data_IF_397869330463
#
_entry.id   IF_397869330463
#
_cell.length_a   1.000
_cell.length_b   1.000
_cell.length_c   1.000
_cell.angle_alpha   90.00
_cell.angle_beta   90.00
_cell.angle_gamma   90.00
#
_symmetry.space_group_name_H-M   'P 1'
#
loop_
_entity.id
_entity.type
_entity.pdbx_description
1 polymer ?
#
# COMPACT_ATOMS: atom_id res chain seq x y z
N UNK A 1 -38.50 49.33 15.50
CA UNK A 1 -38.93 47.99 14.98
C UNK A 1 -39.71 47.13 16.44
N UNK A 2 -40.74 46.44 15.90
CA UNK A 2 -41.69 45.28 16.66
C UNK A 2 -40.32 44.19 17.27
N UNK A 3 -40.33 43.93 18.63
CA UNK A 3 -39.92 43.16 19.43
C UNK A 3 -39.97 41.47 18.55
N UNK A 4 -41.05 41.52 17.79
CA UNK A 4 -40.91 40.01 16.86
C UNK A 4 -40.05 39.93 16.15
N UNK A 5 -39.49 41.20 15.49
CA UNK A 5 -38.66 41.26 14.33
C UNK A 5 -37.16 40.98 14.67
N UNK A 6 -36.91 41.84 16.15
CA UNK A 6 -35.43 41.77 16.45
C UNK A 6 -35.21 40.21 17.05
N UNK A 7 -36.31 39.17 17.38
CA UNK A 7 -36.41 37.86 18.22
C UNK A 7 -35.59 36.79 16.56
N UNK A 8 -36.62 37.73 15.55
CA UNK A 8 -36.03 36.68 14.25
C UNK A 8 -34.89 36.77 13.51
N UNK A 9 -34.45 38.24 13.90
CA UNK A 9 -33.16 38.49 13.08
C UNK A 9 -32.53 37.99 14.04
N UNK A 10 -32.53 38.23 15.23
CA UNK A 10 -31.04 37.01 16.03
C UNK A 10 -31.72 35.16 15.95
N UNK A 11 -32.26 35.19 15.51
CA UNK A 11 -32.41 33.65 15.59
C UNK A 11 -31.80 33.49 14.13
N UNK A 12 -32.03 33.85 13.43
CA UNK A 12 -31.57 33.78 12.19
C UNK A 12 -29.63 34.20 11.99
N UNK A 13 -29.34 34.52 12.89
CA UNK A 13 -27.96 35.26 12.75
C UNK A 13 -27.59 34.35 13.21
N UNK A 14 -28.45 33.68 14.63
CA UNK A 14 -27.17 32.68 15.18
C UNK A 14 -27.37 31.13 14.59
N UNK A 15 -28.62 30.38 14.14
CA UNK A 15 -28.47 29.30 12.73
C UNK A 15 -27.29 29.86 11.89
N UNK A 16 -27.02 30.89 11.14
CA UNK A 16 -26.13 31.32 10.03
C UNK A 16 -24.61 31.21 10.98
N UNK A 17 -24.12 31.80 11.79
CA UNK A 17 -23.42 31.53 12.76
C UNK A 17 -22.74 29.82 13.40
N UNK A 18 -24.17 29.12 13.54
CA UNK A 18 -24.23 27.72 14.09
C UNK A 18 -23.80 26.73 12.77
N UNK A 19 -24.54 27.23 11.80
CA UNK A 19 -24.00 26.22 10.59
C UNK A 19 -22.23 26.75 9.90
N UNK A 20 -22.16 28.18 10.21
CA UNK A 20 -20.46 28.29 9.83
C UNK A 20 -19.76 27.85 10.61
N UNK A 21 -19.68 27.82 12.08
CA UNK A 21 -19.26 26.79 13.24
C UNK A 21 -18.91 25.18 12.59
N UNK A 22 -20.00 24.48 12.05
CA UNK A 22 -19.90 23.01 11.89
C UNK A 22 -19.75 22.97 10.34
N UNK A 23 -19.79 24.06 9.66
CA UNK A 23 -18.96 23.80 8.52
C UNK A 23 -17.54 23.76 8.60
N UNK A 24 -17.09 24.73 8.78
CA UNK A 24 -15.49 25.91 9.51
C UNK A 24 -14.96 23.88 10.08
N UNK A 25 -15.84 23.59 11.40
CA UNK A 25 -15.12 22.32 11.71
C UNK A 25 -15.41 20.88 11.10
N UNK A 26 -15.64 20.64 10.73
CA UNK A 26 -15.81 19.44 9.76
C UNK A 26 -14.97 19.66 8.57
N UNK A 27 -14.60 20.67 7.82
CA UNK A 27 -13.88 21.44 7.02
C UNK A 27 -11.98 21.00 7.63
N UNK A 28 -11.98 21.66 9.32
CA UNK A 28 -10.63 21.38 9.40
C UNK A 28 -10.58 19.90 9.97
N UNK A 29 -11.79 19.11 10.41
CA UNK A 29 -11.72 18.05 10.63
C UNK A 29 -11.13 17.25 9.87
N UNK A 30 -12.45 17.42 8.58
CA UNK A 30 -11.73 16.22 7.32
C UNK A 30 -10.17 16.93 6.95
N UNK A 31 -9.78 18.33 6.80
CA UNK A 31 -8.56 18.81 6.22
C UNK A 31 -7.27 17.91 7.09
N UNK A 32 -7.01 18.46 8.59
CA UNK A 32 -6.60 17.40 9.62
C UNK A 32 -6.40 16.17 9.83
N UNK A 33 -7.28 15.45 8.72
CA UNK A 33 -7.41 13.94 8.60
C UNK A 33 -6.52 13.85 7.64
N UNK A 34 -7.14 14.10 6.70
CA UNK A 34 -6.50 14.11 4.82
C UNK A 34 -4.81 14.38 5.30
N UNK A 35 -4.30 15.34 5.72
CA UNK A 35 -2.95 15.71 5.69
C UNK A 35 -2.27 14.83 6.82
N UNK A 36 -3.03 14.10 7.92
CA UNK A 36 -2.13 12.82 8.77
C UNK A 36 -2.29 11.88 8.00
N UNK A 37 -2.71 11.74 6.84
CA UNK A 37 -2.33 10.33 6.23
C UNK A 37 -1.58 10.37 5.96
N UNK A 38 -0.49 11.30 5.12
CA UNK A 38 0.94 10.84 4.46
C UNK A 38 1.39 12.12 5.63
N UNK A 39 2.66 12.29 6.22
CA UNK A 39 3.18 12.83 6.73
C UNK A 39 5.07 12.21 6.71
N UNK A 40 5.75 13.29 7.32
CA UNK A 40 7.46 13.10 7.51
C UNK A 40 7.67 13.05 8.61
N UNK A 41 7.72 11.70 9.30
CA UNK A 41 8.16 11.14 10.46
C UNK A 41 9.87 11.39 11.28
N UNK A 42 10.00 12.59 11.91
CA UNK A 42 11.33 13.02 12.35
C UNK A 42 12.09 12.08 13.41
N UNK A 43 11.11 11.11 13.45
CA UNK A 43 11.81 10.19 14.44
C UNK A 43 12.74 8.84 13.53
N UNK A 44 12.57 9.21 12.10
CA UNK A 44 12.64 7.99 11.59
C UNK A 44 13.96 7.87 10.66
N UNK A 45 14.80 7.22 10.77
CA UNK A 45 16.09 7.16 10.14
C UNK A 45 16.24 7.46 8.70
N UNK A 46 16.93 8.55 8.94
CA UNK A 46 16.67 9.15 7.30
C UNK A 46 17.57 8.70 6.15
N UNK A 47 18.58 7.53 6.05
CA UNK A 47 19.38 6.67 5.48
C UNK A 47 19.49 5.52 6.34
N UNK A 48 19.39 4.38 5.15
CA UNK A 48 19.16 3.02 5.24
C UNK A 48 19.61 2.48 3.86
N UNK A 49 20.51 1.82 4.25
CA UNK A 49 20.85 0.46 3.49
C UNK A 49 19.91 -0.87 3.18
N UNK A 50 19.21 -1.18 1.61
CA UNK A 50 18.93 -2.47 1.74
C UNK A 50 19.38 -2.94 1.11
N UNK A 51 19.20 -4.07 1.09
CA UNK A 51 19.38 -5.22 -0.30
C UNK A 51 18.09 -6.29 -0.73
N UNK A 52 18.01 -6.03 -2.10
CA UNK A 52 17.16 -6.60 -2.53
C UNK A 52 17.55 -7.49 -3.80
N UNK A 53 17.31 -8.86 -4.17
CA UNK A 53 18.10 -9.21 -5.65
C UNK A 53 19.38 -9.42 -5.27
N UNK A 54 20.10 -8.97 -4.55
CA UNK A 54 21.52 -9.37 -4.31
C UNK A 54 21.74 -7.95 -4.42
N UNK A 55 21.14 -6.87 -5.20
CA UNK A 55 21.44 -5.36 -5.33
C UNK A 55 21.20 -4.71 -4.06
N UNK A 56 22.43 -3.94 -3.37
CA UNK A 56 22.57 -2.93 -2.09
C UNK A 56 22.23 -1.61 -2.52
N UNK A 57 21.58 -1.41 -2.29
CA UNK A 57 20.93 -0.02 -2.30
C UNK A 57 21.17 1.12 -0.87
N UNK A 58 21.25 2.52 -1.27
CA UNK A 58 21.88 3.46 -0.34
C UNK A 58 20.10 4.05 -0.56
N UNK A 59 19.20 4.28 0.60
CA UNK A 59 17.74 4.33 0.53
C UNK A 59 17.85 6.57 1.35
N UNK A 60 17.01 6.97 1.31
CA UNK A 60 16.58 8.14 1.83
C UNK A 60 15.33 8.04 2.03
N UNK A 61 15.02 8.54 3.37
CA UNK A 61 13.64 8.47 4.07
C UNK A 61 12.72 9.57 3.27
N UNK A 62 11.75 9.21 2.87
CA UNK A 62 10.50 10.49 2.04
C UNK A 62 9.19 10.54 2.67
N UNK A 63 8.71 9.80 3.90
CA UNK A 63 7.52 9.65 3.92
C UNK A 63 7.23 8.34 4.65
N UNK A 64 5.81 8.95 5.46
CA UNK A 64 5.03 7.16 6.08
C UNK A 64 3.46 7.63 5.67
N UNK A 65 2.83 6.59 5.57
CA UNK A 65 1.75 6.67 4.68
C UNK A 65 0.90 5.82 6.04
N UNK A 66 0.23 6.63 6.23
CA UNK A 66 -1.32 5.60 7.81
C UNK A 66 -1.70 4.50 6.78
N UNK A 67 -2.07 3.38 6.66
CA UNK A 67 -3.29 2.29 6.08
C UNK A 67 -4.58 3.34 6.58
N UNK A 68 -5.64 2.88 6.05
CA UNK A 68 -6.80 3.95 6.09
C UNK A 68 -7.76 3.47 7.27
N UNK A 69 -7.45 2.09 8.20
CA UNK A 69 -7.67 1.74 9.78
C UNK A 69 -7.24 2.44 10.82
N UNK A 70 -6.38 3.01 10.45
CA UNK A 70 -5.57 4.15 11.53
C UNK A 70 -5.82 5.75 11.33
N UNK A 71 -7.29 5.46 11.91
CA UNK A 71 -7.95 6.72 11.87
C UNK A 71 -7.13 7.90 12.84
N UNK A 72 -6.82 7.42 14.32
CA UNK A 72 -6.40 8.28 15.04
C UNK A 72 -5.05 7.88 15.70
N UNK A 73 -3.81 8.77 16.02
CA UNK A 73 -2.85 8.06 16.20
C UNK A 73 -1.73 7.89 15.64
N UNK A 74 -0.46 7.30 16.35
CA UNK A 74 0.40 6.08 15.83
C UNK A 74 -0.07 4.80 15.38
N UNK A 75 0.46 4.03 14.59
CA UNK A 75 0.47 2.99 14.24
C UNK A 75 0.43 2.09 15.15
N UNK A 76 -0.68 1.01 15.66
CA UNK A 76 -0.37 0.14 16.73
C UNK A 76 0.65 -1.15 16.25
N UNK A 77 0.52 -1.70 15.04
CA UNK A 77 1.40 -2.47 14.73
C UNK A 77 2.11 -2.47 13.64
N UNK A 78 3.10 -2.67 12.93
CA UNK A 78 3.76 -3.13 11.60
C UNK A 78 2.66 -2.67 10.00
N UNK A 79 1.28 -2.95 10.53
CA UNK A 79 0.28 -3.15 9.06
C UNK A 79 -0.17 -2.03 9.41
N UNK A 80 -0.42 -1.02 10.15
CA UNK A 80 -0.86 0.41 10.09
C UNK A 80 -0.27 1.51 9.84
N UNK A 81 0.98 1.48 8.78
CA UNK A 81 1.58 2.28 8.21
C UNK A 81 2.57 1.71 6.62
N UNK A 82 3.10 2.86 6.34
CA UNK A 82 4.27 2.33 5.54
C UNK A 82 4.74 3.52 5.35
N UNK A 83 6.35 2.77 5.69
CA UNK A 83 7.50 3.82 5.98
C UNK A 83 8.10 3.69 4.27
N UNK A 84 8.19 4.77 3.53
CA UNK A 84 8.41 4.77 1.91
C UNK A 84 10.13 5.22 1.79
N UNK A 85 10.71 4.97 1.14
CA UNK A 85 12.42 5.09 0.94
C UNK A 85 12.52 5.24 -0.23
N UNK A 86 13.57 6.40 -1.08
CA UNK A 86 13.77 6.35 -1.91
C UNK A 86 15.48 6.20 -2.48
N UNK A 87 15.76 5.81 -3.25
CA UNK A 87 17.18 6.06 -3.78
C UNK A 87 17.46 7.54 -4.14
N UNK A 88 19.19 7.65 -4.26
CA UNK A 88 19.22 8.96 -5.06
C UNK A 88 18.80 9.46 -6.37
N UNK A 89 18.55 8.94 -7.06
CA UNK A 89 17.99 9.03 -8.41
C UNK A 89 16.49 9.42 -8.35
N UNK A 90 15.88 8.93 -6.95
CA UNK A 90 14.64 8.82 -6.90
C UNK A 90 13.38 8.14 -7.89
N UNK A 91 13.84 7.09 -8.80
CA UNK A 91 13.62 6.78 -9.56
C UNK A 91 12.80 5.22 -8.98
N UNK A 92 13.59 4.96 -7.83
CA UNK A 92 13.74 3.61 -7.36
C UNK A 92 12.86 4.17 -5.60
N UNK A 93 11.92 3.60 -5.59
CA UNK A 93 10.70 3.55 -4.37
C UNK A 93 10.97 2.16 -3.87
N UNK A 94 11.40 2.50 -2.36
CA UNK A 94 11.27 0.96 -1.49
C UNK A 94 10.05 1.02 -0.30
N UNK A 95 8.73 0.47 -0.01
CA UNK A 95 8.53 0.25 1.37
C UNK A 95 8.78 -0.42 1.97
N UNK A 96 8.65 0.00 3.34
CA UNK A 96 8.57 -0.70 4.28
C UNK A 96 7.28 -1.17 5.52
N UNK A 97 7.00 -1.99 5.87
CA UNK A 97 6.30 -2.22 7.28
C UNK A 97 6.65 -1.21 8.12
N UNK A 98 5.96 -0.35 8.46
CA UNK A 98 6.03 0.47 9.73
C UNK A 98 6.78 0.20 11.02
N UNK A 99 7.70 0.70 11.07
CA UNK A 99 9.19 0.88 11.95
C UNK A 99 9.67 -0.97 12.25
N UNK A 100 10.01 -1.47 10.72
CA UNK A 100 10.55 -2.44 10.50
C UNK A 100 11.79 -2.26 9.09
N UNK A 101 12.51 -3.08 9.24
CA UNK A 101 13.41 -3.54 8.32
C UNK A 101 12.71 -4.65 7.22
N UNK A 102 11.70 -4.77 7.13
CA UNK A 102 10.91 -6.00 6.21
C UNK A 102 10.15 -4.90 5.01
N UNK A 103 10.92 -5.30 3.75
CA UNK A 103 9.92 -4.71 2.42
C UNK A 103 8.47 -5.08 2.63
N UNK A 104 8.08 -4.22 2.55
CA UNK A 104 6.29 -5.07 1.85
C UNK A 104 6.19 -4.18 0.49
N UNK A 105 6.98 -2.99 -0.30
CA UNK A 105 6.95 -3.10 -1.29
C UNK A 105 7.86 -2.33 -2.45
N UNK A 106 7.83 -2.38 -3.32
CA UNK A 106 9.20 -1.51 -4.53
C UNK A 106 8.61 -1.22 -5.56
N UNK A 107 8.87 0.07 -6.40
CA UNK A 107 8.49 0.45 -7.66
C UNK A 107 9.99 0.82 -8.15
N UNK A 108 10.19 0.58 -9.73
CA UNK A 108 11.61 1.17 -9.90
C UNK A 108 10.84 1.48 -11.46
N UNK A 109 11.07 2.77 -12.24
CA UNK A 109 10.38 3.42 -12.90
C UNK A 109 11.64 3.48 -13.89
N UNK A 110 13.03 3.35 -13.86
CA UNK A 110 14.15 3.79 -14.76
C UNK A 110 14.44 2.56 -15.45
N UNK A 111 13.46 1.06 -15.80
CA UNK A 111 13.54 -0.13 -16.44
C UNK A 111 13.91 -0.29 -17.48
N UNK A 112 14.68 -0.41 -18.13
CA UNK A 112 14.54 -0.35 -19.77
C UNK A 112 14.86 -2.04 -20.10
N UNK A 113 14.27 -1.94 -21.19
CA UNK A 113 14.72 -3.41 -21.98
C UNK A 113 14.62 -3.23 -23.52
N UNK A 114 15.56 -4.17 -24.58
CA UNK A 114 15.45 -4.31 -25.73
C UNK A 114 14.97 -5.38 -26.12
N UNK A 115 14.33 -6.36 -25.79
CA UNK A 115 13.50 -7.79 -26.38
C UNK A 115 12.50 -7.59 -25.71
N UNK A 116 11.60 -7.66 -26.36
CA UNK A 116 10.01 -8.05 -25.83
C UNK A 116 10.03 -9.80 -25.10
N UNK A 117 9.37 -9.65 -24.58
CA UNK A 117 9.05 -11.50 -23.65
C UNK A 117 8.13 -11.74 -24.82
N UNK A 118 8.72 -13.39 -25.02
CA UNK A 118 7.66 -13.95 -26.27
C UNK A 118 6.01 -14.35 -25.69
N UNK A 119 6.67 -14.46 -24.15
CA UNK A 119 5.00 -15.27 -24.07
C UNK A 119 4.51 -14.79 -22.37
N UNK A 120 3.34 -14.66 -22.10
CA UNK A 120 2.65 -14.69 -21.01
C UNK A 120 3.30 -15.37 -19.79
N UNK A 121 3.75 -16.68 -20.07
CA UNK A 121 4.22 -18.08 -19.37
C UNK A 121 5.64 -17.62 -19.18
N UNK A 122 6.15 -17.04 -19.95
CA UNK A 122 7.62 -16.43 -19.57
C UNK A 122 7.75 -15.40 -18.43
N UNK A 123 6.31 -14.54 -18.84
CA UNK A 123 6.55 -13.61 -17.48
C UNK A 123 5.72 -14.02 -16.03
N UNK A 124 5.46 -15.45 -16.09
CA UNK A 124 4.80 -15.87 -14.57
C UNK A 124 5.63 -16.42 -14.26
N UNK A 125 6.69 -17.44 -14.82
CA UNK A 125 7.72 -17.83 -14.28
C UNK A 125 8.91 -16.75 -13.55
N UNK A 126 8.81 -15.66 -13.99
CA UNK A 126 9.73 -14.50 -13.22
C UNK A 126 9.20 -14.35 -12.20
N UNK A 127 7.91 -13.78 -12.46
CA UNK A 127 7.05 -13.82 -10.71
C UNK A 127 7.11 -14.20 -10.05
N UNK A 128 7.09 -15.87 -9.99
CA UNK A 128 6.74 -16.92 -9.50
C UNK A 128 8.40 -16.88 -8.74
N UNK A 129 9.46 -16.89 -9.49
CA UNK A 129 10.56 -17.09 -9.28
C UNK A 129 11.00 -15.69 -8.36
N UNK A 130 10.75 -14.85 -8.40
CA UNK A 130 10.73 -13.62 -7.85
C UNK A 130 9.92 -13.50 -6.52
N UNK A 131 8.94 -13.93 -6.34
CA UNK A 131 8.11 -14.52 -5.07
C UNK A 131 8.90 -15.22 -4.56
N UNK A 132 9.09 -16.20 -4.66
CA UNK A 132 9.89 -17.44 -3.97
C UNK A 132 11.22 -16.97 -3.36
N UNK A 133 12.09 -16.66 -4.26
CA UNK A 133 13.62 -16.19 -4.24
C UNK A 133 13.92 -14.81 -4.13
N UNK A 134 13.21 -13.92 -4.45
CA UNK A 134 13.54 -12.65 -3.84
C UNK A 134 13.15 -12.46 -2.59
N UNK A 135 11.50 -12.85 -2.71
CA UNK A 135 11.11 -12.41 -1.35
C UNK A 135 10.53 -13.55 -0.35
N UNK A 136 11.34 -14.35 -0.82
CA UNK A 136 11.28 -15.75 0.02
C UNK A 136 9.87 -16.15 0.31
N UNK A 137 9.08 -15.85 -0.57
CA UNK A 137 7.43 -16.58 0.15
C UNK A 137 7.01 -17.69 -0.46
N UNK A 138 6.56 -19.08 0.05
CA UNK A 138 6.25 -20.34 -0.52
C UNK A 138 5.22 -20.13 -1.62
N UNK A 139 5.10 -20.65 -2.76
CA UNK A 139 4.54 -21.06 -3.74
C UNK A 139 3.37 -22.25 -3.22
N UNK A 140 3.75 -22.93 -2.24
CA UNK A 140 2.37 -23.79 -1.67
C UNK A 140 2.10 -23.53 -0.81
N UNK A 141 2.25 -22.11 -0.58
CA UNK A 141 1.44 -21.05 0.66
C UNK A 141 0.68 -20.12 0.19
N UNK A 142 1.02 -19.79 -1.00
CA UNK A 142 0.76 -18.66 -2.01
C UNK A 142 0.56 -18.95 -3.37
N UNK A 143 -0.71 -18.97 -3.37
CA UNK A 143 -1.57 -19.04 -4.66
C UNK A 143 -2.16 -18.47 -5.80
N UNK A 144 -1.31 -18.39 -6.98
CA UNK A 144 -2.25 -17.57 -8.08
C UNK A 144 -3.73 -17.40 -8.17
N UNK A 145 -4.03 -16.34 -8.06
CA UNK A 145 -5.87 -16.23 -7.82
C UNK A 145 -6.28 -16.90 -9.54
N UNK A 146 -6.72 -18.14 -9.84
CA UNK A 146 -7.17 -18.25 -11.12
C UNK A 146 -8.08 -17.40 -12.13
N UNK A 147 -8.84 -16.31 -11.53
CA UNK A 147 -9.61 -15.98 -11.96
C UNK A 147 -9.13 -14.12 -12.01
N UNK A 148 -8.20 -13.94 -12.10
CA UNK A 148 -8.03 -12.59 -12.44
C UNK A 148 -6.68 -12.34 -13.75
N UNK A 149 -7.11 -11.89 -14.19
CA UNK A 149 -6.67 -11.69 -15.71
C UNK A 149 -5.18 -11.58 -15.47
N UNK A 150 -4.05 -12.82 -16.01
CA UNK A 150 -2.74 -12.48 -16.11
C UNK A 150 -2.14 -11.28 -16.80
N UNK A 151 -2.82 -10.53 -17.79
CA UNK A 151 -2.55 -9.27 -18.57
C UNK A 151 -3.34 -7.92 -18.36
N UNK A 152 -2.57 -7.00 -17.71
CA UNK A 152 -3.59 -5.76 -17.91
C UNK A 152 -2.45 -4.42 -18.73
N UNK A 153 -3.40 -4.48 -19.96
CA UNK A 153 -2.18 -3.29 -20.84
C UNK A 153 -3.11 -2.03 -20.48
N UNK A 154 -2.00 -1.01 -19.93
CA UNK A 154 -2.23 0.02 -19.70
C UNK A 154 -1.95 1.11 -20.74
N UNK A 155 -2.76 1.63 -21.53
CA UNK A 155 -2.52 2.63 -22.12
C UNK A 155 -1.31 3.75 -21.84
N UNK A 156 -1.12 3.56 -20.54
CA UNK A 156 -0.16 4.68 -20.15
C UNK A 156 1.58 3.56 -20.00
N UNK A 157 1.52 2.61 -19.97
CA UNK A 157 3.04 1.80 -19.20
C UNK A 157 3.37 0.93 -20.68
N UNK A 158 2.45 1.01 -21.69
CA UNK A 158 2.50 -0.70 -22.15
C UNK A 158 2.11 -2.01 -21.98
N UNK A 159 2.05 -2.95 -22.29
CA UNK A 159 1.77 -4.57 -21.69
C UNK A 159 2.59 -4.82 -20.53
N UNK A 160 1.80 -4.94 -19.77
CA UNK A 160 2.31 -5.21 -18.08
C UNK A 160 1.73 -6.49 -17.87
N UNK A 161 2.44 -7.54 -17.01
CA UNK A 161 1.99 -8.67 -16.83
C UNK A 161 2.00 -8.47 -15.27
N UNK A 162 0.62 -8.72 -14.73
CA UNK A 162 -0.08 -8.33 -13.06
C UNK A 162 -0.19 -9.73 -12.55
N UNK A 163 0.22 -10.59 -11.62
CA UNK A 163 0.44 -11.47 -11.14
C UNK A 163 -0.15 -11.49 -9.63
N UNK A 164 -1.55 -11.95 -8.57
CA UNK A 164 -2.03 -11.98 -7.46
C UNK A 164 -1.56 -13.23 -7.32
N UNK A 165 -0.81 -13.29 -5.97
CA UNK A 165 -0.92 -14.67 -4.88
C UNK A 165 -1.25 -14.14 -3.49
N UNK A 166 -2.54 -15.15 -3.38
CA UNK A 166 -2.96 -14.67 -2.00
C UNK A 166 -2.51 -16.17 -0.94
N UNK A 167 -2.72 -15.89 0.27
CA UNK A 167 -1.93 -17.21 1.15
C UNK A 167 -3.63 -17.33 1.59
N UNK A 168 -3.25 -19.15 1.81
CA UNK A 168 -4.47 -20.03 1.66
C UNK A 168 -3.93 -21.12 3.36
N UNK A 169 -4.63 -20.75 4.00
CA UNK A 169 -4.70 -21.45 4.99
C UNK A 169 -6.01 -22.49 5.59
N UNK A 170 -6.36 -23.87 5.64
CA UNK A 170 -6.78 -24.46 5.54
C UNK A 170 -8.23 -24.54 4.38
N UNK A 171 -7.70 -24.16 3.11
CA UNK A 171 -8.58 -23.85 1.88
C UNK A 171 -9.14 -22.38 1.89
N UNK A 172 -9.00 -21.88 3.36
CA UNK A 172 -9.20 -20.15 3.20
C UNK A 172 -8.51 -18.98 2.42
N UNK A 173 -9.07 -18.11 1.15
CA UNK A 173 -8.17 -17.27 1.16
C UNK A 173 -8.32 -16.23 2.24
N UNK A 174 -6.75 -15.76 2.48
CA UNK A 174 -6.06 -14.94 3.60
C UNK A 174 -6.27 -13.29 2.86
N UNK A 175 -5.94 -12.24 3.42
CA UNK A 175 -5.87 -10.88 3.04
C UNK A 175 -4.04 -10.85 3.35
N UNK A 176 -3.35 -11.55 3.57
CA UNK A 176 -1.76 -11.81 3.49
C UNK A 176 -1.49 -12.14 1.58
N UNK A 177 -1.25 -10.93 1.14
CA UNK A 177 -1.16 -11.08 -0.12
C UNK A 177 0.06 -10.48 -1.02
N UNK A 178 0.60 -10.77 -1.98
CA UNK A 178 1.36 -10.21 -2.76
C UNK A 178 1.20 -10.22 -4.63
N UNK A 179 1.18 -8.83 -4.98
CA UNK A 179 1.29 -8.69 -6.05
C UNK A 179 2.25 -7.64 -6.93
N UNK A 180 2.51 -8.51 -7.97
CA UNK A 180 4.25 -8.45 -8.74
C UNK A 180 3.68 -7.93 -9.90
N UNK A 181 3.85 -6.92 -10.99
CA UNK A 181 3.97 -6.44 -11.95
C UNK A 181 5.52 -7.11 -12.54
N UNK A 182 5.45 -7.25 -14.23
CA UNK A 182 6.46 -7.53 -14.77
C UNK A 182 6.31 -6.85 -16.39
N UNK A 183 7.88 -6.06 -16.40
CA UNK A 183 6.82 -5.02 -17.71
C UNK A 183 6.96 -6.62 -18.71
N UNK A 184 7.13 -5.89 -20.67
CA UNK A 184 7.30 -6.41 -21.36
C UNK A 184 8.54 -7.09 -21.67
N UNK A 185 9.26 -6.63 -20.97
CA UNK A 185 11.00 -6.83 -21.17
C UNK A 185 11.27 -8.40 -20.11
N UNK A 186 10.51 -8.22 -18.81
CA UNK A 186 11.06 -9.24 -17.91
C UNK A 186 11.22 -8.33 -17.11
N UNK A 187 11.22 -7.39 -16.56
CA UNK A 187 11.91 -6.58 -15.44
C UNK A 187 10.82 -6.64 -14.45
N UNK A 188 10.99 -7.03 -13.34
CA UNK A 188 9.89 -6.73 -12.15
C UNK A 188 9.79 -5.48 -11.96
N UNK A 189 8.76 -4.31 -12.46
CA UNK A 189 8.76 -2.99 -12.27
C UNK A 189 8.27 -3.10 -11.02
N UNK A 190 7.13 -3.45 -10.55
CA UNK A 190 6.86 -3.30 -8.97
C UNK A 190 6.50 -4.08 -8.35
N UNK A 191 6.67 -4.25 -7.26
CA UNK A 191 5.83 -5.39 -5.98
C UNK A 191 4.98 -4.90 -4.82
N UNK A 192 4.11 -5.33 -4.50
CA UNK A 192 3.51 -4.78 -2.82
C UNK A 192 3.14 -6.36 -2.13
N UNK A 193 3.12 -6.18 -0.86
CA UNK A 193 2.99 -7.31 -0.22
C UNK A 193 2.35 -6.78 1.19
N UNK A 194 1.05 -7.37 1.22
CA UNK A 194 0.25 -6.65 2.23
C UNK A 194 -0.34 -7.68 3.35
N UNK A 195 0.19 -7.46 4.38
CA UNK A 195 -0.14 -7.89 5.59
C UNK A 195 0.82 -9.52 5.54
N UNK A 196 1.62 -9.43 4.97
CA UNK A 196 2.90 -10.76 5.67
C UNK A 196 2.81 -11.37 7.05
N UNK A 197 2.46 -12.66 7.33
CA UNK A 197 3.14 -12.50 8.37
C UNK A 197 1.53 -12.60 9.42
N UNK A 198 0.58 -11.89 9.22
CA UNK A 198 -0.38 -11.45 9.68
C UNK A 198 -1.14 -12.70 10.40
N UNK A 199 -1.48 -13.86 9.20
CA UNK A 199 -1.74 -14.93 9.85
C UNK A 199 -1.06 -16.11 10.17
N UNK A 200 -0.94 -16.59 11.48
CA UNK A 200 -0.74 -17.80 11.72
C UNK A 200 -1.23 -19.17 12.19
N UNK A 201 -0.69 -20.13 10.73
CA UNK A 201 -1.27 -21.29 10.59
C UNK A 201 -2.11 -22.15 11.68
N UNK A 202 -1.00 -22.07 12.67
CA UNK A 202 -1.22 -22.64 14.14
C UNK A 202 -2.43 -22.37 14.67
N UNK A 203 -2.65 -20.99 14.77
CA UNK A 203 -3.60 -19.73 15.38
C UNK A 203 -5.28 -19.54 14.51
N UNK A 204 -4.85 -19.87 13.87
CA UNK A 204 -5.73 -19.81 12.31
C UNK A 204 -6.81 -20.41 12.63
N UNK A 205 -8.00 -19.63 13.05
CA UNK A 205 -9.81 -20.00 13.29
C UNK A 205 -10.59 -19.68 12.18
N UNK A 206 -10.63 -20.64 10.97
CA UNK A 206 -11.13 -20.90 9.89
C UNK A 206 -13.28 -20.22 10.23
N UNK A 207 -13.40 -20.37 11.45
CA UNK A 207 -14.70 -20.52 11.95
C UNK A 207 -15.01 -19.09 12.10
N UNK A 208 -14.03 -17.95 12.89
CA UNK A 208 -13.80 -16.64 13.11
C UNK A 208 -13.80 -16.13 12.05
N UNK A 209 -12.87 -16.70 10.84
CA UNK A 209 -12.97 -15.44 9.42
C UNK A 209 -13.93 -16.33 8.68
N UNK A 210 -14.70 -16.73 8.68
CA UNK A 210 -15.77 -16.72 7.46
C UNK A 210 -17.03 -15.74 8.40
N UNK A 211 -17.03 -15.33 9.06
CA UNK A 211 -17.81 -14.06 9.60
C UNK A 211 -17.84 -12.75 9.54
N UNK A 212 -16.31 -12.49 8.93
CA UNK A 212 -15.97 -11.39 8.56
C UNK A 212 -16.17 -10.93 7.15
#
# INVERSE_FOLDING_TARGET
MKKKTIKLIAAIVLSVIAVGVLTSGIGSYVGVRTAKATYYDNSKEKVKTCELDGIKTELTYVRTKNNANTFFGKPKDKYGAVDTYQDESGDIEYRFYYNTNEICGYINHSLTGTEPLDSAEKARDIADNYVEKVLGYSLNEYRSDPDEPENDYSEWTGPEYKYHYSKYIDGYKTDDEIFVSVDEYGNVEWFTARNRGRYDSEKFNAERYAIL
#
